data_IF_101953432447
#
_entry.id   IF_101953432447
#
_cell.length_a   1.000
_cell.length_b   1.000
_cell.length_c   1.000
_cell.angle_alpha   90.00
_cell.angle_beta   90.00
_cell.angle_gamma   90.00
#
_symmetry.space_group_name_H-M   'P 1'
#
loop_
_entity.id
_entity.type
_entity.pdbx_description
1 polymer ?
#
# COMPACT_ATOMS: atom_id res chain seq x y z
N UNK A 1 -34.16 2.33 11.04
CA UNK A 1 -32.42 2.49 10.61
C UNK A 1 -31.51 1.69 11.29
N UNK A 2 -30.68 0.32 11.06
CA UNK A 2 -29.60 0.14 11.72
C UNK A 2 -28.61 0.95 10.98
N UNK A 3 -28.06 2.02 12.31
CA UNK A 3 -26.82 2.66 12.03
C UNK A 3 -26.06 2.07 12.11
N UNK A 4 -24.76 1.48 10.97
CA UNK A 4 -23.57 1.11 11.57
C UNK A 4 -22.99 1.66 12.51
N UNK A 5 -22.71 1.54 14.01
CA UNK A 5 -22.26 2.34 14.83
C UNK A 5 -21.04 1.68 14.70
N UNK A 6 -19.70 2.25 13.95
CA UNK A 6 -18.14 1.76 13.93
C UNK A 6 -17.39 2.44 12.84
N UNK A 7 -16.22 2.86 12.43
CA UNK A 7 -15.57 2.98 11.79
C UNK A 7 -15.46 2.40 10.62
N UNK A 8 -16.43 2.70 9.51
CA UNK A 8 -15.76 2.32 8.43
C UNK A 8 -14.91 2.79 7.36
N UNK A 9 -13.95 1.62 6.98
CA UNK A 9 -13.32 1.82 6.43
C UNK A 9 -13.34 1.26 4.65
N UNK A 10 -13.73 2.16 3.62
CA UNK A 10 -13.68 1.11 2.76
C UNK A 10 -12.45 0.85 1.81
N UNK A 11 -11.48 -0.28 1.79
CA UNK A 11 -10.21 0.12 0.94
C UNK A 11 -11.34 -0.60 -0.27
N UNK A 12 -12.37 -0.55 -1.18
CA UNK A 12 -12.99 -0.50 -2.15
C UNK A 12 -12.31 0.10 -3.33
N UNK A 13 -11.12 1.43 -3.18
CA UNK A 13 -10.64 2.15 -4.38
C UNK A 13 -9.79 1.62 -4.62
N UNK A 14 -9.38 1.12 -5.71
CA UNK A 14 -7.79 1.14 -6.95
C UNK A 14 -7.59 2.32 -6.85
N UNK A 15 -8.16 3.77 -6.34
CA UNK A 15 -7.31 5.15 -6.32
C UNK A 15 -5.98 5.03 -6.05
N UNK A 16 -5.40 6.20 -6.30
CA UNK A 16 -3.62 6.08 -6.04
C UNK A 16 -4.04 6.50 -4.88
N UNK A 17 -2.54 6.09 -4.05
CA UNK A 17 -2.57 6.64 -2.68
C UNK A 17 -2.54 8.34 -2.71
N UNK A 18 -2.37 8.86 -3.69
CA UNK A 18 -2.26 10.29 -3.60
C UNK A 18 -2.38 10.37 -5.45
N UNK A 19 -2.13 12.05 -5.91
CA UNK A 19 -2.33 12.49 -7.35
C UNK A 19 -1.15 13.39 -7.84
N UNK A 20 -0.46 13.31 -6.69
CA UNK A 20 0.72 14.20 -6.61
C UNK A 20 2.10 13.62 -6.69
N UNK A 21 3.17 13.37 -7.90
CA UNK A 21 4.66 12.83 -7.48
C UNK A 21 5.10 12.94 -6.23
N UNK A 22 4.79 13.81 -4.90
CA UNK A 22 5.92 13.97 -3.76
C UNK A 22 4.67 12.52 -3.29
N UNK A 23 3.72 12.44 -3.33
CA UNK A 23 2.41 11.20 -2.83
C UNK A 23 3.61 9.48 -2.94
N UNK A 24 4.20 9.32 -2.16
CA UNK A 24 5.26 7.83 -2.12
C UNK A 24 4.49 6.65 -0.80
N UNK A 25 4.97 5.55 -0.86
CA UNK A 25 4.48 4.40 0.12
C UNK A 25 4.97 4.95 1.63
N UNK A 26 6.17 5.86 1.80
CA UNK A 26 6.80 6.36 2.95
C UNK A 26 5.82 6.97 3.54
N UNK A 27 5.47 8.45 2.79
CA UNK A 27 4.45 9.44 3.33
C UNK A 27 2.94 8.73 3.55
N UNK A 28 2.62 8.31 2.90
CA UNK A 28 0.90 7.57 3.03
C UNK A 28 0.97 6.88 4.07
N UNK A 29 1.81 5.86 4.78
CA UNK A 29 1.72 5.08 5.61
C UNK A 29 2.74 5.39 6.92
N UNK A 30 2.88 7.10 6.63
CA UNK A 30 3.56 8.21 7.76
C UNK A 30 4.83 7.58 8.58
N UNK A 31 5.44 6.64 7.62
CA UNK A 31 6.91 6.80 8.17
C UNK A 31 8.16 7.35 7.75
N UNK A 32 7.30 8.10 6.79
CA UNK A 32 8.34 9.11 6.70
C UNK A 32 8.52 10.51 7.65
N UNK A 33 7.59 10.31 8.23
CA UNK A 33 7.53 11.38 9.46
C UNK A 33 8.61 11.44 11.01
N UNK A 34 8.34 9.82 10.68
CA UNK A 34 9.48 9.04 11.80
C UNK A 34 11.24 9.44 11.18
N UNK A 35 11.14 8.93 9.76
CA UNK A 35 12.54 8.93 9.58
C UNK A 35 13.35 10.36 9.09
N UNK A 36 12.30 11.41 9.33
CA UNK A 36 12.91 12.72 8.95
C UNK A 36 13.49 13.42 10.43
N UNK A 37 12.70 12.60 11.68
CA UNK A 37 12.52 13.30 13.01
C UNK A 37 14.30 11.85 13.14
N UNK A 38 14.41 10.97 13.08
CA UNK A 38 15.65 10.14 13.15
C UNK A 38 16.74 11.37 12.30
N UNK A 39 16.80 11.36 11.26
CA UNK A 39 17.77 12.60 10.23
C UNK A 39 17.93 14.25 11.35
N UNK A 40 16.64 14.69 11.61
CA UNK A 40 16.70 16.06 12.66
C UNK A 40 17.49 15.56 13.83
N UNK A 41 17.79 14.99 14.15
CA UNK A 41 18.66 13.36 15.30
C UNK A 41 19.83 13.22 15.20
N UNK A 42 20.66 13.70 13.87
CA UNK A 42 22.08 13.24 13.36
C UNK A 42 22.99 14.72 14.01
N UNK A 43 23.74 13.93 14.67
CA UNK A 43 24.89 15.44 15.15
C UNK A 43 24.69 16.32 14.12
N UNK A 44 25.32 15.70 12.46
CA UNK A 44 25.76 16.99 11.54
C UNK A 44 24.41 17.65 11.58
N UNK A 45 23.16 17.61 11.43
CA UNK A 45 21.67 17.92 11.83
C UNK A 45 21.85 18.96 12.65
N UNK A 46 22.12 18.67 13.67
CA UNK A 46 22.30 19.61 14.87
C UNK A 46 23.07 20.65 15.01
N UNK A 47 24.12 20.61 14.64
CA UNK A 47 25.44 21.21 14.43
C UNK A 47 25.11 22.57 13.30
N UNK A 48 24.19 21.80 12.13
CA UNK A 48 23.93 22.92 11.34
C UNK A 48 22.55 24.10 11.56
N UNK A 49 22.36 23.21 13.19
CA UNK A 49 20.94 23.92 12.86
C UNK A 49 19.14 23.30 12.25
N UNK A 50 19.46 22.18 11.81
CA UNK A 50 18.42 21.49 11.02
C UNK A 50 17.63 21.00 11.75
N UNK A 51 16.00 21.32 11.97
CA UNK A 51 15.23 20.59 12.23
C UNK A 51 14.44 19.76 10.99
N UNK A 52 13.49 18.78 12.00
CA UNK A 52 12.16 17.81 11.17
C UNK A 52 12.24 18.79 9.80
N UNK A 53 11.55 20.17 9.66
CA UNK A 53 11.15 20.56 8.31
C UNK A 53 11.90 20.87 7.26
N UNK A 54 13.65 20.47 7.67
CA UNK A 54 14.58 20.42 6.90
C UNK A 54 14.75 18.93 5.82
N UNK A 55 13.88 18.38 6.44
CA UNK A 55 13.87 16.72 5.61
C UNK A 55 12.63 16.78 5.11
N UNK A 56 11.87 17.76 4.72
CA UNK A 56 10.65 17.66 3.81
C UNK A 56 10.38 18.07 2.95
N UNK A 57 10.43 17.12 1.66
CA UNK A 57 10.59 17.91 0.22
C UNK A 57 9.35 18.64 -0.08
N UNK A 58 7.96 18.92 0.77
CA UNK A 58 7.21 19.64 0.72
C UNK A 58 7.56 21.28 1.01
N UNK A 59 8.69 21.40 2.13
CA UNK A 59 8.52 22.43 2.73
C UNK A 59 9.85 23.02 1.87
N UNK A 60 9.83 24.50 1.71
CA UNK A 60 10.99 25.36 1.61
C UNK A 60 11.99 25.35 2.24
N UNK A 61 13.14 25.34 2.05
CA UNK A 61 14.50 25.71 2.95
C UNK A 61 15.65 24.37 2.50
N UNK A 62 14.69 22.91 2.45
CA UNK A 62 15.51 21.39 2.16
C UNK A 62 15.66 21.05 0.82
N UNK A 63 13.98 21.53 0.50
CA UNK A 63 14.07 20.95 -1.16
C UNK A 63 14.64 21.66 -2.26
N UNK A 64 14.66 21.26 -3.05
CA UNK A 64 15.32 21.53 -4.20
C UNK A 64 14.38 22.70 -4.97
N UNK A 65 14.68 24.32 -5.00
CA UNK A 65 13.88 25.30 -5.40
C UNK A 65 13.44 24.79 -6.75
N UNK A 66 14.30 24.77 -7.61
CA UNK A 66 14.27 24.10 -9.12
C UNK A 66 12.54 23.40 -9.17
N UNK A 67 12.42 22.31 -8.70
CA UNK A 67 11.35 21.57 -8.83
C UNK A 67 10.20 21.37 -7.38
N UNK A 68 10.82 22.15 -6.57
CA UNK A 68 10.15 22.25 -5.40
C UNK A 68 9.55 21.24 -5.07
N UNK A 69 10.54 20.31 -4.75
CA UNK A 69 10.44 18.81 -3.96
C UNK A 69 10.23 17.78 -4.95
N UNK A 70 9.68 18.14 -6.21
CA UNK A 70 8.83 16.87 -7.31
C UNK A 70 9.55 15.60 -7.74
N UNK A 71 11.05 16.36 -7.68
CA UNK A 71 12.36 15.54 -8.72
C UNK A 71 12.11 15.57 -9.95
N UNK A 72 11.17 15.82 -10.36
CA UNK A 72 10.75 15.88 -11.73
C UNK A 72 10.15 17.35 -12.37
N UNK A 73 9.95 17.52 -13.81
CA UNK A 73 9.69 18.60 -14.21
C UNK A 73 8.27 18.23 -15.28
N UNK A 74 7.31 18.88 -14.58
CA UNK A 74 6.10 18.55 -15.69
C UNK A 74 6.23 19.14 -17.48
N UNK A 75 6.84 18.57 -18.47
CA UNK A 75 6.35 20.16 -18.96
C UNK A 75 4.95 20.02 -20.36
N UNK A 76 4.35 20.77 -20.22
CA UNK A 76 3.09 20.62 -20.74
C UNK A 76 3.24 20.78 -22.37
N UNK A 77 2.14 20.28 -22.97
CA UNK A 77 2.31 19.86 -24.17
C UNK A 77 0.72 19.55 -24.45
N UNK A 78 0.65 21.03 -25.48
CA UNK A 78 -0.95 21.35 -26.37
C UNK A 78 -1.59 20.62 -26.67
N UNK A 79 -0.85 20.01 -27.42
CA UNK A 79 -2.11 18.18 -28.41
C UNK A 79 -1.52 17.20 -27.73
N UNK A 80 -0.58 16.93 -26.93
CA UNK A 80 0.02 15.29 -26.81
C UNK A 80 0.04 15.81 -25.12
N UNK A 81 0.23 14.35 -24.11
CA UNK A 81 0.35 14.03 -23.41
C UNK A 81 1.21 14.71 -22.56
N UNK A 82 1.43 14.81 -21.29
CA UNK A 82 2.34 15.76 -20.52
C UNK A 82 3.45 14.52 -20.46
N UNK A 83 4.70 15.62 -20.83
CA UNK A 83 5.73 14.78 -20.09
C UNK A 83 6.85 15.18 -19.50
N UNK A 84 7.02 13.99 -18.27
CA UNK A 84 7.72 14.08 -17.14
C UNK A 84 9.19 13.97 -17.06
N UNK A 85 9.98 14.68 -16.92
CA UNK A 85 11.49 15.16 -16.82
C UNK A 85 12.01 15.13 -15.47
N UNK A 86 12.96 14.14 -15.82
CA UNK A 86 13.92 14.64 -14.41
C UNK A 86 14.21 16.16 -14.28
N UNK A 87 14.00 16.59 -12.88
CA UNK A 87 14.74 17.68 -12.78
C UNK A 87 16.56 18.03 -13.22
N UNK A 88 16.83 18.93 -13.62
CA UNK A 88 18.52 18.96 -13.80
C UNK A 88 19.07 19.52 -13.07
N UNK A 89 18.58 20.22 -11.86
CA UNK A 89 19.65 20.51 -11.00
C UNK A 89 19.43 19.71 -9.55
N UNK A 90 18.55 18.75 -9.53
CA UNK A 90 18.26 17.35 -8.36
C UNK A 90 18.55 16.67 -8.65
N UNK A 91 18.73 16.40 -10.15
CA UNK A 91 18.08 14.97 -11.23
C UNK A 91 17.80 13.91 -10.49
N UNK A 92 16.54 14.15 -9.74
CA UNK A 92 15.43 13.54 -9.47
C UNK A 92 15.59 13.33 -7.71
N UNK A 93 15.99 13.95 -7.13
CA UNK A 93 16.73 13.52 -6.07
C UNK A 93 16.02 14.79 -4.87
N UNK A 94 14.96 15.47 -4.77
CA UNK A 94 13.97 15.95 -4.52
C UNK A 94 14.36 17.55 -3.57
N UNK A 95 15.68 16.79 -3.41
CA UNK A 95 16.46 18.13 -1.90
C UNK A 95 17.69 18.74 -2.36
N UNK A 96 17.99 20.00 -1.77
CA UNK A 96 19.16 20.90 -2.01
C UNK A 96 20.25 19.75 -1.46
N UNK A 97 21.39 20.52 -1.70
CA UNK A 97 23.07 19.06 -1.75
C UNK A 97 22.77 19.32 -0.23
N UNK A 98 22.57 21.05 0.52
CA UNK A 98 23.16 20.81 2.00
C UNK A 98 22.48 19.81 2.69
N UNK A 99 21.11 19.77 2.20
CA UNK A 99 20.58 18.52 3.15
C UNK A 99 21.14 17.10 2.64
N UNK A 100 21.46 17.03 1.86
CA UNK A 100 22.05 15.32 1.27
C UNK A 100 23.03 15.07 1.79
N UNK A 101 24.03 16.36 2.61
CA UNK A 101 25.35 16.16 2.49
C UNK A 101 24.84 15.50 4.73
N UNK A 102 23.64 15.72 4.80
CA UNK A 102 23.43 14.88 6.16
C UNK A 102 23.15 13.60 6.02
N UNK A 103 23.74 12.87 6.63
CA UNK A 103 23.67 10.93 6.61
C UNK A 103 23.21 10.28 7.96
N UNK A 104 22.56 9.67 7.69
CA UNK A 104 22.30 8.61 8.76
C UNK A 104 22.45 7.29 8.29
N UNK A 105 23.41 6.62 9.27
CA UNK A 105 24.44 5.36 9.24
C UNK A 105 24.75 4.87 7.56
N UNK A 106 25.50 6.34 7.18
CA UNK A 106 26.36 7.01 6.05
C UNK A 106 25.18 6.66 4.67
N UNK A 107 23.48 7.22 5.21
CA UNK A 107 22.51 7.02 3.87
C UNK A 107 22.47 8.71 3.86
N UNK A 108 22.30 9.46 2.72
CA UNK A 108 21.18 10.48 2.93
C UNK A 108 19.87 10.18 3.01
N UNK A 109 18.98 11.12 3.28
CA UNK A 109 17.75 11.13 3.24
C UNK A 109 16.62 10.59 2.12
N UNK A 110 17.51 10.65 0.83
CA UNK A 110 17.01 10.81 -0.39
C UNK A 110 17.75 9.08 -0.50
N UNK A 111 18.61 9.02 -0.74
CA UNK A 111 18.92 7.23 -0.11
C UNK A 111 18.00 6.19 0.42
N UNK A 112 17.64 6.46 1.48
CA UNK A 112 16.65 6.19 2.40
C UNK A 112 15.24 5.86 1.45
N UNK A 113 14.86 6.86 1.00
CA UNK A 113 13.94 7.21 -0.34
C UNK A 113 13.93 5.83 -1.28
N UNK A 114 15.14 5.92 -1.82
CA UNK A 114 15.38 5.32 -2.83
C UNK A 114 15.25 3.64 -2.51
N UNK A 115 15.77 3.48 -1.43
CA UNK A 115 15.67 1.79 -0.71
C UNK A 115 14.28 1.07 -1.07
N UNK A 116 14.46 -0.20 -1.52
CA UNK A 116 13.43 -1.27 -1.44
C UNK A 116 12.65 -0.86 0.46
N UNK A 117 11.42 -1.47 0.23
CA UNK A 117 11.16 -1.58 1.43
C UNK A 117 11.93 -2.82 2.21
N UNK A 118 12.48 -3.85 1.09
CA UNK A 118 13.22 -4.82 2.13
C UNK A 118 14.38 -4.42 2.35
N UNK A 119 15.09 -3.23 1.92
CA UNK A 119 16.74 -3.01 2.10
C UNK A 119 16.43 -1.90 3.38
N UNK A 120 15.27 -1.58 3.22
CA UNK A 120 14.85 -0.64 4.61
C UNK A 120 14.44 -1.32 5.82
N UNK A 121 14.02 -2.10 5.39
CA UNK A 121 13.44 -3.53 7.07
C UNK A 121 14.90 -3.80 7.72
N UNK A 122 16.13 -4.03 6.45
CA UNK A 122 17.16 -4.35 7.18
C UNK A 122 17.94 -3.11 7.39
N UNK A 123 18.13 -1.85 6.96
CA UNK A 123 18.38 -1.01 7.56
C UNK A 123 17.98 -0.32 8.61
N UNK A 124 17.06 -0.28 8.84
CA UNK A 124 16.03 -0.05 9.84
C UNK A 124 15.79 -1.12 11.09
N UNK A 125 16.53 -2.42 11.18
CA UNK A 125 16.44 -3.65 12.07
C UNK A 125 16.23 -3.10 13.29
N UNK A 126 17.20 -2.07 13.84
CA UNK A 126 17.55 -1.51 15.09
C UNK A 126 16.75 -0.33 15.50
N UNK A 127 15.50 0.18 14.50
CA UNK A 127 14.82 1.32 14.95
C UNK A 127 13.46 0.71 14.67
N UNK A 128 12.75 0.35 15.89
CA UNK A 128 11.77 -0.76 16.05
C UNK A 128 10.17 -0.17 15.66
N UNK A 129 10.52 1.80 15.87
CA UNK A 129 9.11 2.69 15.31
C UNK A 129 9.28 2.54 14.24
N UNK A 130 10.18 2.21 13.17
CA UNK A 130 10.31 2.71 12.42
C UNK A 130 9.77 1.58 10.87
N UNK A 131 10.41 0.30 11.66
CA UNK A 131 10.37 -1.02 10.96
C UNK A 131 9.05 -1.61 11.13
N UNK A 132 8.48 -1.03 12.28
CA UNK A 132 7.23 -1.62 12.57
C UNK A 132 6.36 -1.44 11.69
N UNK A 133 6.05 -0.05 10.93
CA UNK A 133 5.78 0.93 9.53
C UNK A 133 5.83 0.28 8.54
N UNK A 134 7.73 -0.41 8.26
CA UNK A 134 8.04 -0.80 7.07
C UNK A 134 7.45 -2.34 6.80
N UNK A 135 7.57 -2.74 7.73
CA UNK A 135 7.37 -4.60 8.07
C UNK A 135 6.39 -4.52 7.24
N UNK A 136 4.72 -4.19 7.81
CA UNK A 136 3.75 -3.73 7.25
C UNK A 136 3.46 -3.85 5.74
N UNK A 137 4.26 -3.21 5.28
CA UNK A 137 4.58 -2.92 3.76
C UNK A 137 4.94 -4.25 3.15
N UNK A 138 6.10 -5.04 3.97
CA UNK A 138 6.25 -6.12 3.28
C UNK A 138 5.58 -7.40 3.54
N UNK A 139 4.84 -7.47 4.45
CA UNK A 139 3.80 -8.56 5.00
C UNK A 139 2.93 -8.61 3.71
N UNK A 140 2.44 -7.25 2.79
CA UNK A 140 1.26 -7.25 2.01
C UNK A 140 2.50 -7.78 0.24
N UNK A 141 3.30 -8.21 0.81
CA UNK A 141 4.12 -8.42 -0.52
C UNK A 141 4.50 -7.35 -1.68
N UNK A 142 5.06 -6.42 -1.15
CA UNK A 142 5.44 -4.81 -1.46
C UNK A 142 6.61 -5.03 -1.23
N UNK A 143 7.35 -6.13 -0.75
CA UNK A 143 9.16 -5.77 -0.64
C UNK A 143 9.88 -4.83 -1.41
N UNK A 144 10.07 -5.44 -2.48
CA UNK A 144 10.11 -4.81 -4.05
C UNK A 144 10.14 -3.71 -4.54
N UNK A 145 8.66 -2.15 -3.54
CA UNK A 145 9.14 -1.29 -4.13
C UNK A 145 9.36 -0.31 -3.31
N UNK A 146 9.80 0.81 -3.50
CA UNK A 146 10.73 1.80 -3.20
C UNK A 146 9.82 2.64 -2.24
N UNK A 147 10.63 3.22 -1.03
CA UNK A 147 9.82 3.70 0.35
C UNK A 147 9.11 5.22 -0.58
N UNK A 148 9.93 5.92 -1.43
CA UNK A 148 9.96 7.35 -2.01
C UNK A 148 9.23 6.75 -3.46
N UNK A 149 8.73 6.13 -3.74
CA UNK A 149 8.11 5.99 -5.19
C UNK A 149 7.27 6.84 -5.83
N UNK A 150 7.08 6.93 -6.42
CA UNK A 150 5.97 7.66 -6.74
C UNK A 150 4.54 7.54 -7.19
N UNK A 151 3.00 7.82 -6.30
CA UNK A 151 2.07 7.32 -6.55
C UNK A 151 1.36 6.96 -7.62
N UNK A 152 1.66 7.92 -8.55
CA UNK A 152 1.69 7.94 -9.89
C UNK A 152 2.44 6.66 -11.11
N UNK A 153 2.90 5.84 -10.15
CA UNK A 153 4.03 4.58 -11.09
C UNK A 153 3.39 3.92 -10.50
N UNK A 154 2.90 3.58 -9.39
CA UNK A 154 1.99 2.38 -8.86
C UNK A 154 0.86 1.75 -9.68
N UNK A 155 0.83 0.66 -9.50
CA UNK A 155 -0.76 -0.18 -10.68
C UNK A 155 -1.02 -0.05 -9.31
N UNK A 156 -2.67 -0.47 -9.31
CA UNK A 156 -4.27 -0.02 -8.58
C UNK A 156 -3.99 -1.00 -7.88
N UNK A 157 -3.23 -2.53 -7.82
CA UNK A 157 -2.88 -3.35 -7.07
C UNK A 157 -2.03 -3.42 -5.62
N UNK A 158 -1.00 -2.42 -6.04
CA UNK A 158 0.22 -2.11 -5.23
C UNK A 158 -0.41 -0.66 -4.75
N UNK A 159 -1.09 0.27 -4.87
CA UNK A 159 -2.10 1.20 -4.21
C UNK A 159 -2.86 0.56 -2.90
N UNK A 160 -3.70 -0.60 -3.59
CA UNK A 160 -4.70 -0.84 -2.85
C UNK A 160 -4.25 -1.61 -1.46
N UNK A 161 -2.94 -2.49 -1.59
CA UNK A 161 -2.14 -3.04 -0.58
C UNK A 161 -1.25 -2.18 0.23
N UNK A 162 -0.86 -0.75 0.09
CA UNK A 162 -0.43 0.27 1.08
C UNK A 162 -1.09 0.62 1.70
N UNK A 163 -2.62 0.60 0.92
CA UNK A 163 -3.86 0.90 1.90
C UNK A 163 -4.27 0.17 3.40
N UNK A 164 -3.83 -1.01 2.64
CA UNK A 164 -4.19 -2.22 3.62
C UNK A 164 -3.10 -2.37 4.80
N UNK A 165 -1.41 -2.31 4.23
CA UNK A 165 -1.09 -2.34 4.90
C UNK A 165 -0.58 -1.08 5.81
N UNK A 166 -0.51 0.36 5.92
CA UNK A 166 -1.45 1.51 6.31
C UNK A 166 -2.30 0.96 7.73
N UNK A 167 -3.55 0.52 7.72
CA UNK A 167 -4.51 -0.29 8.02
C UNK A 167 -3.71 -1.20 9.28
N UNK A 168 -3.32 -2.34 8.78
CA UNK A 168 -2.90 -2.97 9.43
C UNK A 168 -1.81 -2.77 10.60
N UNK A 169 -1.16 -1.61 10.16
CA UNK A 169 -0.35 -0.73 11.06
C UNK A 169 -0.82 0.01 11.98
N UNK A 170 -2.14 -0.29 12.21
CA UNK A 170 -2.85 0.60 13.65
C UNK A 170 -3.38 -0.51 14.27
N UNK A 171 -3.90 0.12 15.37
CA UNK A 171 -4.67 -0.75 16.51
C UNK A 171 -6.33 -1.00 16.14
N UNK A 172 -6.22 -2.22 16.27
CA UNK A 172 -7.38 -3.01 15.36
C UNK A 172 -8.63 -2.31 16.69
N UNK A 173 -9.54 -1.78 16.25
CA UNK A 173 -10.73 -1.51 17.45
C UNK A 173 -11.78 -2.74 17.00
N UNK A 174 -11.46 -3.62 16.51
CA UNK A 174 -12.69 -5.13 16.52
C UNK A 174 -14.09 -4.56 15.89
N UNK A 175 -14.69 -3.00 15.15
CA UNK A 175 -15.32 -2.67 14.51
C UNK A 175 -15.17 -2.73 13.36
N UNK A 176 -14.44 -2.52 12.21
CA UNK A 176 -14.21 -1.80 11.05
C UNK A 176 -14.43 -3.55 10.34
N UNK A 177 -15.37 -2.66 9.34
CA UNK A 177 -15.33 -3.31 7.87
C UNK A 177 -14.84 -3.06 6.82
N UNK A 178 -13.46 -3.79 6.40
CA UNK A 178 -12.56 -3.88 5.32
C UNK A 178 -13.78 -4.84 3.86
N UNK A 179 -13.58 -3.88 2.68
CA UNK A 179 -14.08 -4.01 1.64
C UNK A 179 -13.23 -3.97 0.46
N UNK A 180 -12.51 -5.40 0.31
CA UNK A 180 -11.71 -5.07 -0.75
C UNK A 180 -12.41 -5.85 -2.41
N UNK A 181 -10.98 -5.24 -3.25
CA UNK A 181 -11.97 -5.63 -4.79
C UNK A 181 -10.39 -6.31 -5.46
N UNK A 182 -10.40 -7.34 -5.84
CA UNK A 182 -9.85 -8.17 -6.41
C UNK A 182 -8.01 -8.05 -5.86
N UNK A 183 -8.05 -8.06 -4.06
CA UNK A 183 -6.62 -7.45 -3.99
C UNK A 183 -5.57 -8.74 -4.29
N UNK A 184 -5.67 -9.68 -4.83
CA UNK A 184 -4.72 -10.30 -5.39
C UNK A 184 -4.13 -10.34 -6.58
N UNK A 185 -4.63 -9.37 -7.65
CA UNK A 185 -4.04 -8.79 -8.95
C UNK A 185 -2.76 -8.05 -8.83
N UNK A 186 -2.17 -8.89 -9.87
CA UNK A 186 -0.87 -8.77 -9.94
C UNK A 186 -0.18 -9.32 -9.16
N UNK A 187 -0.27 -10.19 -7.82
CA UNK A 187 0.41 -10.92 -6.80
C UNK A 187 0.86 -12.59 -7.41
N UNK A 188 1.78 -12.87 -7.16
CA UNK A 188 2.47 -14.01 -7.44
C UNK A 188 1.38 -15.00 -6.47
N UNK A 189 1.84 -16.36 -6.60
CA UNK A 189 0.83 -17.51 -6.05
C UNK A 189 0.94 -17.52 -4.77
N UNK A 190 2.60 -17.29 -4.07
CA UNK A 190 3.16 -17.21 -3.15
C UNK A 190 2.91 -15.88 -1.89
N UNK A 191 2.84 -15.01 -2.92
CA UNK A 191 2.06 -13.86 -2.07
C UNK A 191 0.79 -13.88 -1.77
N UNK A 192 -0.18 -14.78 -2.42
CA UNK A 192 -1.58 -14.70 -1.82
C UNK A 192 -1.83 -15.68 -0.87
N UNK A 193 -1.24 -16.36 -0.32
CA UNK A 193 -1.12 -17.16 0.92
C UNK A 193 -0.50 -16.24 1.94
N UNK A 194 0.54 -15.33 1.84
CA UNK A 194 0.94 -13.96 2.45
C UNK A 194 -0.48 -12.87 3.21
N UNK A 195 -1.22 -12.84 1.79
CA UNK A 195 -2.27 -11.73 2.01
C UNK A 195 -3.65 -12.72 2.94
N UNK A 196 -3.35 -13.61 2.12
CA UNK A 196 -4.85 -14.81 3.41
C UNK A 196 -4.84 -14.87 4.59
N UNK A 197 -3.65 -14.84 5.03
CA UNK A 197 -3.16 -14.65 6.79
C UNK A 197 -3.32 -13.28 7.36
N UNK A 198 -2.99 -12.59 6.53
CA UNK A 198 -3.16 -11.21 6.85
C UNK A 198 -4.96 -10.51 6.93
N UNK A 199 -5.79 -11.58 5.99
CA UNK A 199 -6.81 -11.06 5.90
C UNK A 199 -7.51 -11.47 7.42
N UNK A 200 -7.07 -12.98 7.65
CA UNK A 200 -7.15 -13.91 8.76
C UNK A 200 -6.99 -12.98 9.90
N UNK A 201 -5.97 -12.50 10.37
CA UNK A 201 -5.53 -11.87 11.05
C UNK A 201 -6.50 -10.22 11.56
N UNK A 202 -7.17 -10.08 10.23
CA UNK A 202 -8.19 -8.47 10.38
C UNK A 202 -9.56 -9.25 10.67
N UNK A 203 -9.60 -10.66 10.99
CA UNK A 203 -10.71 -10.83 11.51
C UNK A 203 -10.35 -11.47 12.45
N UNK A 204 -9.83 -12.18 12.83
CA UNK A 204 -9.60 -12.74 13.89
C UNK A 204 -9.32 -11.29 15.45
N UNK A 205 -9.34 -10.38 14.73
CA UNK A 205 -9.36 -8.89 15.44
C UNK A 205 -10.60 -8.23 15.85
N UNK A 206 -11.46 -9.02 15.15
CA UNK A 206 -12.88 -8.75 15.43
C UNK A 206 -13.96 -8.00 14.70
N UNK A 207 -12.80 -7.95 13.26
CA UNK A 207 -13.56 -7.11 12.49
C UNK A 207 -14.27 -7.47 11.23
N UNK A 208 -14.86 -7.72 9.78
CA UNK A 208 -15.54 -7.87 9.17
C UNK A 208 -14.53 -7.64 7.64
N UNK A 209 -14.12 -8.64 6.82
CA UNK A 209 -13.79 -8.46 5.96
C UNK A 209 -14.58 -9.05 4.33
N UNK A 210 -14.98 -8.21 3.84
CA UNK A 210 -15.89 -8.49 3.00
C UNK A 210 -14.39 -8.89 1.52
N UNK A 211 -14.25 -9.32 0.28
CA UNK A 211 -13.43 -9.61 -0.69
C UNK A 211 -14.17 -10.13 -1.77
N UNK A 212 -13.82 -9.48 -2.86
CA UNK A 212 -14.59 -9.98 -4.38
C UNK A 212 -13.22 -10.19 -4.98
N UNK A 213 -13.38 -11.34 -5.15
CA UNK A 213 -12.44 -12.46 -5.72
C UNK A 213 -12.47 -13.42 -6.70
N UNK A 214 -11.87 -13.57 -7.35
CA UNK A 214 -12.04 -14.59 -8.46
C UNK A 214 -11.00 -15.58 -8.38
N UNK A 215 -10.00 -15.70 -7.47
CA UNK A 215 -8.79 -16.68 -6.69
C UNK A 215 -9.11 -17.64 -6.10
N UNK A 216 -9.20 -19.00 -6.25
CA UNK A 216 -9.95 -20.08 -5.74
C UNK A 216 -9.20 -20.16 -4.88
N UNK A 217 -7.75 -20.00 -4.62
CA UNK A 217 -7.04 -20.24 -3.48
C UNK A 217 -7.30 -19.37 -2.19
N UNK A 218 -7.96 -18.06 -2.41
CA UNK A 218 -8.48 -16.90 -1.03
C UNK A 218 -10.37 -17.68 -1.17
N UNK A 219 -10.92 -18.52 -2.23
CA UNK A 219 -11.92 -18.51 -1.99
C UNK A 219 -12.38 -19.54 -1.06
N UNK A 220 -11.89 -20.46 -1.18
CA UNK A 220 -11.53 -21.82 -0.42
C UNK A 220 -11.38 -21.47 1.14
N UNK A 221 -11.02 -20.42 1.32
CA UNK A 221 -10.40 -19.94 2.43
C UNK A 221 -11.80 -18.59 3.18
N UNK A 222 -12.71 -18.57 2.66
CA UNK A 222 -13.33 -17.73 3.04
C UNK A 222 -14.58 -18.43 4.06
N UNK A 223 -14.93 -17.80 5.23
CA UNK A 223 -15.89 -18.31 6.23
C UNK A 223 -17.44 -18.25 5.69
N UNK A 224 -17.60 -17.64 4.20
CA UNK A 224 -18.70 -17.01 3.67
C UNK A 224 -18.53 -16.74 2.62
N UNK A 225 -19.15 -17.38 1.67
CA UNK A 225 -19.30 -16.98 -0.04
C UNK A 225 -20.83 -16.37 -0.42
N UNK A 226 -20.59 -15.07 -1.18
CA UNK A 226 -21.90 -14.65 -1.66
C UNK A 226 -21.54 -14.84 -3.62
N UNK A 227 -21.78 -15.77 -3.99
CA UNK A 227 -21.91 -16.33 -5.18
C UNK A 227 -22.67 -15.91 -6.29
N UNK A 228 -22.32 -14.67 -6.80
CA UNK A 228 -23.15 -13.60 -8.08
C UNK A 228 -22.53 -14.27 -9.65
N UNK A 229 -24.12 -14.51 -10.04
CA UNK A 229 -24.22 -14.97 -11.48
C UNK A 229 -25.18 -14.63 -12.14
N UNK A 230 -25.75 -15.84 -12.97
CA UNK A 230 -24.48 -17.12 -13.69
C UNK A 230 -23.88 -16.18 -14.63
N UNK A 231 -23.82 -14.95 -15.79
CA UNK A 231 -23.66 -14.09 -16.51
C UNK A 231 -23.30 -12.78 -16.08
N UNK A 232 -22.35 -12.48 -17.15
CA UNK A 232 -22.13 -11.26 -16.89
C UNK A 232 -23.44 -9.66 -17.69
N UNK A 233 -23.46 -8.81 -17.47
CA UNK A 233 -24.76 -7.45 -17.57
C UNK A 233 -25.95 -7.91 -17.28
N UNK A 234 -26.98 -8.09 -18.37
CA UNK A 234 -28.29 -7.55 -18.21
C UNK A 234 -28.98 -9.39 -17.54
N UNK A 235 -28.26 -10.43 -18.14
CA UNK A 235 -28.10 -11.97 -17.74
C UNK A 235 -27.56 -12.41 -16.50
N UNK A 236 -27.06 -11.61 -15.78
CA UNK A 236 -25.85 -11.37 -14.76
C UNK A 236 -26.40 -10.81 -13.25
N UNK A 237 -25.63 -10.65 -12.45
CA UNK A 237 -26.39 -9.71 -11.47
C UNK A 237 -26.89 -10.22 -10.30
N UNK A 238 -27.05 -11.33 -10.29
CA UNK A 238 -27.99 -12.27 -9.40
C UNK A 238 -27.11 -13.05 -8.23
N UNK A 239 -27.49 -13.50 -7.48
CA UNK A 239 -27.16 -14.17 -5.87
C UNK A 239 -27.62 -15.95 -6.56
N UNK A 240 -26.80 -16.74 -6.84
CA UNK A 240 -26.79 -18.04 -7.59
C UNK A 240 -26.86 -19.05 -6.27
N UNK A 241 -25.88 -18.75 -4.87
CA UNK A 241 -26.18 -19.49 -4.33
C UNK A 241 -25.35 -18.35 -2.92
N UNK A 242 -25.45 -19.17 -2.15
CA UNK A 242 -24.96 -18.28 -0.78
C UNK A 242 -24.52 -19.45 0.24
N UNK A 243 -23.23 -19.51 1.27
CA UNK A 243 -22.93 -20.58 2.17
C UNK A 243 -21.54 -20.83 2.71
N UNK A 244 -21.25 -21.58 3.00
CA UNK A 244 -19.54 -21.96 3.37
C UNK A 244 -19.00 -22.76 2.20
N UNK A 245 -17.96 -22.79 2.26
CA UNK A 245 -17.10 -22.96 0.71
C UNK A 245 -17.63 -24.44 0.26
N UNK A 246 -17.70 -25.54 1.14
CA UNK A 246 -18.35 -26.90 1.20
C UNK A 246 -19.80 -26.82 0.52
N UNK A 247 -20.62 -26.13 1.13
CA UNK A 247 -21.94 -26.05 0.64
C UNK A 247 -22.34 -25.53 -0.73
N UNK A 248 -21.46 -24.26 -1.19
CA UNK A 248 -21.21 -24.05 -2.93
C UNK A 248 -20.57 -24.86 -3.34
N UNK A 249 -19.82 -25.33 -3.31
CA UNK A 249 -19.35 -26.64 -3.71
C UNK A 249 -20.22 -27.75 -4.25
N UNK A 250 -21.26 -27.68 -3.27
CA UNK A 250 -22.96 -28.54 -4.29
C UNK A 250 -23.36 -27.95 -4.87
N UNK A 251 -23.35 -26.90 -4.72
CA UNK A 251 -24.28 -26.18 -5.90
C UNK A 251 -24.46 -26.50 -7.35
N UNK A 252 -24.63 -27.21 -7.84
CA UNK A 252 -24.91 -27.40 -9.32
C UNK A 252 -25.10 -26.02 -10.11
N UNK A 253 -25.51 -25.45 -9.78
CA UNK A 253 -25.82 -23.75 -10.57
C UNK A 253 -24.93 -23.10 -10.41
N UNK A 254 -23.90 -22.91 -9.72
CA UNK A 254 -22.63 -22.11 -9.24
C UNK A 254 -21.22 -22.61 -10.17
N UNK A 255 -21.23 -22.17 -10.61
CA UNK A 255 -19.40 -21.98 -11.54
C UNK A 255 -18.37 -22.23 -10.67
N UNK A 256 -18.81 -20.82 -9.77
CA UNK A 256 -17.56 -20.72 -8.35
C UNK A 256 -17.66 -22.21 -7.93
N UNK A 257 -18.52 -22.75 -7.49
CA UNK A 257 -18.78 -24.08 -6.77
C UNK A 257 -18.31 -25.42 -7.50
N UNK A 258 -18.46 -25.43 -8.82
CA UNK A 258 -18.40 -26.61 -9.96
C UNK A 258 -16.53 -26.55 -9.69
N UNK A 259 -16.21 -25.31 -9.57
CA UNK A 259 -14.13 -25.51 -10.10
C UNK A 259 -13.94 -25.67 -8.23
N UNK A 260 -14.53 -24.87 -7.39
CA UNK A 260 -13.84 -25.29 -6.04
C UNK A 260 -14.24 -26.42 -5.10
N UNK A 261 -15.16 -27.24 -5.87
CA UNK A 261 -14.74 -28.80 -5.70
C UNK A 261 -13.63 -29.67 -5.84
N UNK A 262 -13.49 -29.28 -6.84
CA UNK A 262 -11.48 -29.61 -7.04
C UNK A 262 -10.59 -29.41 -6.10
N UNK A 263 -10.67 -28.03 -5.26
CA UNK A 263 -9.83 -27.49 -4.56
C UNK A 263 -9.92 -27.81 -3.19
N UNK A 264 -11.03 -28.12 -2.82
CA UNK A 264 -11.66 -29.33 -1.49
C UNK A 264 -11.58 -29.94 -1.29
N UNK A 265 -11.24 -31.22 -2.13
CA UNK A 265 -10.62 -32.66 -2.09
C UNK A 265 -9.53 -32.94 -1.89
N UNK A 266 -8.34 -31.86 -1.51
CA UNK A 266 -7.05 -32.08 -1.38
C UNK A 266 -6.92 -31.70 0.18
#
# INVERSE_FOLDING_TARGET
SLGLVGSEMCIRDRSPIGRSPRSNPATYTGVFDLIRDLFANTKDAKAMGYTKGRFSFNVAGGRCEACRGDGIIKIEMHFLADVYVPCEVCHGKRYNRETLEVKYKGKSIYDVLDMTVDEACEFFAHVPSVLRKISTLQEVGLGYIKLGQPSTTLSGGEAQRIKLATELSRRSTGRTIYVLDEPTTGLHFADVHRLVDILRRLCEGGNTVVVIEHNLDVIKTADYIIDIGPEGGEGGGTVVATGTPEEIAKCKKSYTGQYLKKYLKK
#
